data_IF_974694094997
#
_entry.id   IF_974694094997
#
_cell.length_a   1.000
_cell.length_b   1.000
_cell.length_c   1.000
_cell.angle_alpha   90.00
_cell.angle_beta   90.00
_cell.angle_gamma   90.00
#
_symmetry.space_group_name_H-M   'P 1'
#
loop_
_entity.id
_entity.type
_entity.pdbx_description
1 polymer ?
#
# COMPACT_ATOMS: atom_id res chain seq x y z
N UNK A 1 1.33 13.03 -21.66
CA UNK A 1 0.22 12.49 -21.33
C UNK A 1 -0.15 13.05 -19.72
N UNK A 2 0.42 12.73 -19.35
CA UNK A 2 0.51 12.66 -17.82
C UNK A 2 0.50 14.26 -17.31
N UNK A 3 1.80 14.76 -17.56
CA UNK A 3 1.80 16.35 -17.79
C UNK A 3 0.42 17.46 -17.58
N UNK A 4 -0.40 16.64 -18.46
CA UNK A 4 -1.72 17.86 -18.63
C UNK A 4 -2.63 17.55 -17.60
N UNK A 5 -2.81 16.68 -16.62
CA UNK A 5 -3.93 16.27 -15.62
C UNK A 5 -3.22 17.23 -14.59
N UNK A 6 -2.32 17.68 -14.35
CA UNK A 6 -1.47 18.66 -13.54
C UNK A 6 -1.38 17.52 -12.00
N UNK A 7 -1.02 17.87 -10.71
CA UNK A 7 -0.48 16.94 -9.53
C UNK A 7 -1.65 15.62 -9.24
N UNK A 8 -1.70 14.59 -9.11
CA UNK A 8 -2.18 13.41 -8.97
C UNK A 8 -2.85 13.54 -7.44
N UNK A 9 -4.79 13.35 -7.44
CA UNK A 9 -4.69 13.15 -6.02
C UNK A 9 -4.19 12.23 -5.10
N UNK A 10 -4.25 10.61 -5.61
CA UNK A 10 -3.34 9.88 -5.17
C UNK A 10 -2.44 9.18 -5.43
N UNK A 11 -1.29 8.66 -4.94
CA UNK A 11 -0.70 7.68 -5.40
C UNK A 11 -0.29 6.63 -4.41
N UNK A 12 -0.60 5.55 -5.06
CA UNK A 12 -0.77 4.10 -4.86
C UNK A 12 0.13 3.05 -5.59
N UNK A 13 0.44 2.31 -4.30
CA UNK A 13 1.03 1.15 -4.47
C UNK A 13 0.69 -0.14 -3.73
N UNK A 14 -0.16 -1.15 -4.80
CA UNK A 14 -0.72 -2.57 -4.20
C UNK A 14 0.53 -3.30 -4.92
N UNK A 15 0.49 -4.22 -4.19
CA UNK A 15 1.02 -5.80 -3.78
C UNK A 15 -0.04 -7.12 -4.25
N UNK A 16 0.67 -7.64 -5.68
CA UNK A 16 -0.39 -9.08 -5.30
C UNK A 16 0.35 -10.11 -4.14
N UNK A 17 -0.35 -10.59 -3.15
CA UNK A 17 -0.69 -11.85 -2.40
C UNK A 17 -1.15 -13.15 -2.92
N UNK A 18 -0.97 -13.45 -3.93
CA UNK A 18 -1.97 -14.26 -4.57
C UNK A 18 -1.97 -15.35 -4.14
N UNK A 19 -0.98 -15.76 -2.84
CA UNK A 19 -1.36 -16.91 -1.65
C UNK A 19 -2.74 -17.01 -0.72
N UNK A 20 -3.12 -15.45 -0.99
CA UNK A 20 -4.33 -15.46 -0.18
C UNK A 20 -5.81 -15.49 -1.06
N UNK A 21 -5.44 -15.07 -2.21
CA UNK A 21 -6.59 -15.31 -3.10
C UNK A 21 -7.58 -16.39 -3.85
N UNK A 22 -8.40 -16.69 -2.75
CA UNK A 22 -8.68 -17.94 -2.87
C UNK A 22 -9.31 -18.29 -3.62
N UNK A 23 -10.76 -17.49 -4.50
CA UNK A 23 -10.70 -17.70 -6.08
C UNK A 23 -9.63 -17.53 -7.31
N UNK A 24 -8.74 -17.41 -6.95
CA UNK A 24 -6.97 -17.32 -7.58
C UNK A 24 -6.53 -18.86 -7.69
N UNK A 25 -6.71 -19.08 -6.53
CA UNK A 25 -6.03 -20.64 -6.61
C UNK A 25 -6.87 -21.82 -6.57
N UNK A 26 -8.09 -21.41 -6.89
CA UNK A 26 -9.28 -22.21 -6.99
C UNK A 26 -8.95 -22.64 -8.77
N UNK A 27 -9.53 -20.83 -9.23
CA UNK A 27 -9.12 -21.07 -10.75
C UNK A 27 -7.92 -21.70 -11.23
N UNK A 28 -6.85 -21.91 -10.57
CA UNK A 28 -5.34 -21.82 -11.23
C UNK A 28 -5.58 -23.62 -11.27
N UNK A 29 -6.03 -24.34 -9.64
CA UNK A 29 -6.17 -25.72 -9.51
C UNK A 29 -7.00 -26.06 -11.25
N UNK A 30 -8.44 -25.37 -10.89
CA UNK A 30 -9.41 -26.16 -11.95
C UNK A 30 -8.49 -26.27 -13.24
N UNK A 31 -7.74 -25.47 -13.75
CA UNK A 31 -6.72 -25.19 -14.81
C UNK A 31 -5.93 -26.24 -15.33
N UNK A 32 -5.08 -26.02 -13.93
CA UNK A 32 -3.72 -26.71 -14.10
C UNK A 32 -3.52 -28.09 -13.60
N UNK A 33 -5.01 -28.82 -12.63
CA UNK A 33 -5.12 -30.01 -11.79
C UNK A 33 -6.33 -30.72 -12.79
N UNK A 34 -6.53 -29.98 -13.73
CA UNK A 34 -7.80 -30.66 -14.32
C UNK A 34 -9.26 -31.16 -13.15
N UNK A 35 -9.21 -30.46 -12.03
CA UNK A 35 -9.98 -31.14 -11.03
C UNK A 35 -11.10 -29.49 -10.43
N UNK A 36 -12.13 -30.05 -10.49
CA UNK A 36 -13.33 -28.69 -9.61
C UNK A 36 -12.24 -29.11 -8.25
N UNK A 37 -13.13 -27.48 -7.80
CA UNK A 37 -12.42 -27.55 -6.38
C UNK A 37 -13.73 -26.28 -5.91
N UNK A 38 -14.14 -26.36 -4.57
CA UNK A 38 -14.68 -25.68 -4.70
C UNK A 38 -14.05 -24.42 -3.31
N UNK A 39 -14.24 -23.25 -3.30
CA UNK A 39 -13.85 -21.90 -2.51
C UNK A 39 -13.44 -22.29 -1.16
N UNK A 40 -14.12 -23.25 -0.21
CA UNK A 40 -13.99 -23.95 0.84
C UNK A 40 -12.90 -24.78 0.85
N UNK A 41 -12.82 -25.57 -0.33
CA UNK A 41 -11.17 -26.63 -0.34
C UNK A 41 -10.16 -25.51 -0.74
N UNK A 42 -10.41 -24.73 -1.54
CA UNK A 42 -8.88 -23.53 -1.41
C UNK A 42 -8.98 -22.77 -0.17
N UNK A 43 -9.40 -22.78 0.96
CA UNK A 43 -9.11 -22.41 1.97
C UNK A 43 -7.38 -23.46 2.97
N UNK A 44 -8.24 -24.51 3.17
CA UNK A 44 -7.62 -25.70 3.65
C UNK A 44 -6.56 -26.24 2.62
N UNK A 45 -6.02 -26.01 1.54
CA UNK A 45 -4.52 -26.39 0.45
C UNK A 45 -3.63 -25.97 0.83
N UNK A 46 -2.63 -26.76 1.64
CA UNK A 46 -1.27 -26.06 2.27
C UNK A 46 -0.58 -25.62 1.36
N UNK A 47 -0.12 -24.79 2.02
CA UNK A 47 1.07 -23.55 1.49
C UNK A 47 1.95 -23.80 0.13
N UNK A 48 2.53 -25.15 0.43
CA UNK A 48 3.74 -25.80 -0.16
C UNK A 48 3.02 -26.01 -1.92
N UNK A 49 1.35 -26.24 -1.51
CA UNK A 49 0.91 -26.33 -2.61
C UNK A 49 0.11 -25.32 -3.63
N UNK A 50 -0.18 -24.29 -2.61
CA UNK A 50 -0.18 -22.63 -3.60
C UNK A 50 0.51 -22.01 -4.26
N UNK A 51 1.73 -22.66 -3.67
CA UNK A 51 3.29 -21.66 -4.18
C UNK A 51 3.25 -22.70 -5.58
N UNK A 52 3.32 -23.99 -5.68
CA UNK A 52 3.04 -24.81 -7.03
C UNK A 52 2.53 -24.25 -7.85
N UNK A 53 0.96 -23.93 -7.49
CA UNK A 53 0.23 -23.52 -8.39
C UNK A 53 0.07 -22.28 -9.03
N UNK A 54 0.86 -21.31 -8.59
CA UNK A 54 0.75 -20.36 -8.86
C UNK A 54 2.18 -20.08 -9.74
N UNK A 55 2.94 -21.08 -9.57
CA UNK A 55 4.33 -21.11 -10.44
C UNK A 55 4.33 -21.71 -11.56
N UNK A 56 3.13 -22.60 -11.41
CA UNK A 56 2.69 -23.61 -12.71
C UNK A 56 1.86 -22.52 -13.83
N UNK A 57 0.87 -21.57 -13.33
CA UNK A 57 0.10 -20.50 -14.21
C UNK A 57 0.24 -19.18 -13.89
N UNK A 58 1.72 -18.83 -13.83
CA UNK A 58 1.45 -17.46 -14.22
C UNK A 58 1.12 -16.27 -14.79
N UNK A 59 0.51 -16.47 -16.00
CA UNK A 59 0.11 -15.84 -16.70
C UNK A 59 -1.72 -15.22 -16.11
N UNK A 60 -1.96 -16.56 -15.94
CA UNK A 60 -3.64 -16.32 -14.97
C UNK A 60 -3.09 -15.05 -13.48
N UNK A 61 -2.37 -15.98 -12.79
CA UNK A 61 -2.05 -14.54 -11.57
C UNK A 61 -1.65 -13.35 -12.14
N UNK A 62 -0.96 -13.08 -13.08
CA UNK A 62 -0.41 -11.57 -13.69
C UNK A 62 -1.80 -10.80 -14.20
N UNK A 63 -3.34 -11.65 -15.27
CA UNK A 63 -4.22 -11.02 -15.65
C UNK A 63 -5.09 -11.07 -14.56
N UNK A 64 -5.03 -11.68 -13.17
CA UNK A 64 -6.12 -11.83 -12.25
C UNK A 64 -5.50 -10.11 -11.38
N UNK A 65 -4.45 -10.46 -11.47
CA UNK A 65 -3.86 -9.17 -10.73
C UNK A 65 -3.92 -7.99 -10.98
N UNK A 66 -4.13 -7.41 -12.90
CA UNK A 66 -4.61 -6.42 -13.31
C UNK A 66 -6.28 -6.80 -13.45
N UNK A 67 -6.73 -7.46 -13.52
CA UNK A 67 -8.32 -6.88 -13.19
C UNK A 67 -8.92 -6.88 -11.97
N UNK A 68 -8.12 -6.93 -10.92
CA UNK A 68 -8.64 -7.01 -9.71
C UNK A 68 -8.22 -5.12 -9.05
N UNK A 69 -7.33 -4.66 -10.02
CA UNK A 69 -7.02 -3.19 -9.67
C UNK A 69 -7.92 -2.44 -8.93
N UNK A 70 -9.35 -2.76 -8.76
CA UNK A 70 -10.23 -1.81 -8.32
C UNK A 70 -9.98 -1.32 -6.69
N UNK A 71 -9.33 -0.19 -6.60
CA UNK A 71 -9.42 0.22 -6.00
C UNK A 71 -10.32 0.69 -4.84
N UNK A 72 -10.14 1.19 -3.43
CA UNK A 72 -10.95 1.30 -2.32
C UNK A 72 -11.71 2.77 -2.19
N UNK A 73 -12.02 3.64 -3.84
CA UNK A 73 -12.42 4.59 -3.80
C UNK A 73 -14.24 5.23 -3.53
N UNK A 74 -14.93 4.35 -3.07
CA UNK A 74 -16.22 4.15 -3.17
C UNK A 74 -16.88 4.84 -4.60
N UNK A 75 -17.91 6.00 -3.92
CA UNK A 75 -18.60 6.19 -5.13
C UNK A 75 -17.86 7.51 -6.03
N UNK A 76 -16.62 7.74 -5.43
CA UNK A 76 -15.96 8.85 -5.79
C UNK A 76 -15.64 8.64 -7.42
N UNK A 77 -15.92 9.52 -8.38
CA UNK A 77 -15.59 9.81 -10.04
C UNK A 77 -13.55 10.20 -9.69
N UNK A 78 -13.17 9.31 -10.25
CA UNK A 78 -12.07 9.60 -10.83
C UNK A 78 -11.99 9.63 -11.88
N UNK A 79 -11.40 10.91 -12.79
CA UNK A 79 -11.39 11.64 -14.18
C UNK A 79 -10.24 10.69 -14.86
N UNK A 80 -9.20 10.80 -14.28
CA UNK A 80 -7.81 10.40 -14.77
C UNK A 80 -7.26 9.19 -14.15
N UNK A 81 -7.21 8.14 -14.48
CA UNK A 81 -6.00 7.31 -13.43
C UNK A 81 -4.90 7.01 -14.65
N UNK A 82 -3.52 6.60 -14.01
CA UNK A 82 -2.69 6.17 -14.65
C UNK A 82 -2.13 4.93 -13.57
N UNK A 83 -1.95 4.06 -14.19
CA UNK A 83 -0.96 2.61 -13.42
C UNK A 83 -0.05 1.83 -14.56
N UNK A 84 1.07 1.38 -14.08
CA UNK A 84 2.29 1.02 -14.38
C UNK A 84 2.31 -0.97 -13.50
N UNK A 85 2.23 -1.91 -14.23
CA UNK A 85 2.48 -3.08 -13.53
C UNK A 85 4.31 -3.47 -13.52
N UNK A 86 4.79 -3.20 -12.41
CA UNK A 86 6.26 -3.83 -12.37
C UNK A 86 6.07 -4.99 -11.76
N UNK A 87 7.53 -5.91 -12.51
CA UNK A 87 7.41 -7.52 -11.77
C UNK A 87 8.92 -7.25 -10.93
N UNK A 88 8.50 -7.28 -9.80
CA UNK A 88 9.90 -6.94 -8.91
C UNK A 88 10.92 -8.34 -9.39
N UNK A 89 11.95 -8.54 -9.00
CA UNK A 89 13.24 -10.07 -8.35
C UNK A 89 12.50 -10.99 -7.87
N UNK A 90 11.22 -11.19 -7.69
CA UNK A 90 10.37 -11.94 -6.66
C UNK A 90 9.14 -12.62 -7.27
N UNK A 91 9.30 -12.01 -8.66
CA UNK A 91 8.11 -12.55 -9.71
C UNK A 91 6.55 -12.04 -9.07
N UNK A 92 6.00 -11.50 -7.99
CA UNK A 92 5.01 -11.57 -8.22
C UNK A 92 4.72 -10.04 -8.56
N UNK A 93 4.06 -9.42 -9.45
CA UNK A 93 3.67 -8.03 -9.68
C UNK A 93 3.28 -6.77 -8.52
N UNK A 94 3.71 -5.87 -9.10
CA UNK A 94 3.26 -4.46 -8.16
C UNK A 94 2.41 -3.46 -9.29
N UNK A 95 1.57 -2.77 -8.68
CA UNK A 95 1.55 -1.89 -9.73
C UNK A 95 1.59 -0.58 -8.64
N UNK A 96 1.53 0.58 -9.31
CA UNK A 96 2.08 1.73 -9.49
C UNK A 96 1.28 2.98 -10.02
N UNK A 97 0.65 3.48 -9.39
CA UNK A 97 -0.80 3.86 -9.75
C UNK A 97 -0.71 5.71 -9.20
N UNK A 98 -1.59 5.95 -10.04
CA UNK A 98 -1.54 7.26 -10.21
C UNK A 98 -3.08 7.68 -10.60
N UNK A 99 -3.91 8.42 -9.23
CA UNK A 99 -5.42 9.04 -9.35
C UNK A 99 -5.73 10.19 -9.33
N UNK A 100 -6.68 10.66 -9.93
CA UNK A 100 -7.04 12.22 -10.13
C UNK A 100 -8.15 12.16 -9.61
N UNK A 101 -8.96 12.37 -8.75
CA UNK A 101 -10.35 12.51 -7.93
C UNK A 101 -10.62 13.68 -8.37
N UNK A 102 -11.64 13.30 -8.55
CA UNK A 102 -13.43 14.87 -9.15
C UNK A 102 -13.23 15.31 -7.43
N UNK A 103 -13.40 17.05 -7.43
CA UNK A 103 -13.69 17.85 -6.12
C UNK A 103 -12.62 17.29 -5.10
N UNK A 104 -11.41 16.81 -5.24
CA UNK A 104 -10.82 16.75 -4.26
C UNK A 104 -9.94 17.93 -3.83
N UNK A 105 -10.17 18.28 -2.29
CA UNK A 105 -9.82 19.25 -1.88
C UNK A 105 -8.13 19.79 -2.03
N UNK A 106 -7.84 21.22 -2.50
CA UNK A 106 -6.68 21.53 -2.85
C UNK A 106 -5.77 22.30 -1.10
N UNK A 107 -5.11 21.69 -0.67
CA UNK A 107 -4.26 22.41 0.40
C UNK A 107 -3.71 23.96 0.17
N UNK A 108 -4.40 24.82 0.66
CA UNK A 108 -4.08 26.29 0.76
C UNK A 108 -2.41 26.52 1.95
N UNK A 109 -1.60 26.60 2.11
CA UNK A 109 -1.28 26.94 3.01
C UNK A 109 -1.12 28.38 3.80
N UNK A 110 -1.28 28.12 4.95
CA UNK A 110 -1.76 28.91 5.74
C UNK A 110 -3.32 29.23 6.55
N UNK A 111 -4.10 28.26 5.22
CA UNK A 111 -5.63 28.73 5.72
C UNK A 111 -6.07 27.30 6.17
N UNK A 112 -6.55 27.70 7.34
CA UNK A 112 -6.94 26.45 8.41
C UNK A 112 -8.53 26.15 7.87
N UNK A 113 -9.10 26.37 6.76
CA UNK A 113 -10.69 25.40 6.12
C UNK A 113 -9.83 25.04 5.44
N UNK A 114 -8.52 25.37 4.45
CA UNK A 114 -8.56 24.20 3.54
C UNK A 114 -7.80 22.48 4.47
N UNK A 115 -7.07 22.83 5.40
CA UNK A 115 -6.29 21.98 6.06
C UNK A 115 -7.42 21.35 6.55
N UNK A 116 -8.53 21.66 6.76
CA UNK A 116 -9.52 20.65 7.77
C UNK A 116 -10.33 19.81 6.40
N UNK A 117 -10.65 20.72 4.94
CA UNK A 117 -11.33 19.54 4.43
C UNK A 117 -10.40 18.80 3.50
N UNK A 118 -9.05 18.99 3.19
CA UNK A 118 -7.71 18.06 3.01
C UNK A 118 -8.12 16.95 4.21
N UNK A 119 -7.78 16.95 5.27
CA UNK A 119 -7.38 16.13 6.16
C UNK A 119 -9.06 15.32 6.31
N UNK A 120 -10.22 15.62 6.23
CA UNK A 120 -11.33 15.56 6.44
C UNK A 120 -11.39 14.39 5.10
N UNK A 121 -10.86 14.78 3.81
CA UNK A 121 -10.90 14.20 2.69
C UNK A 121 -9.66 12.83 2.67
N UNK A 122 -8.72 13.00 3.76
CA UNK A 122 -8.07 12.09 3.57
C UNK A 122 -8.56 10.83 4.51
N UNK A 123 -8.66 10.88 5.73
CA UNK A 123 -9.86 10.72 6.59
C UNK A 123 -10.55 9.48 6.36
N UNK A 124 -11.59 10.14 4.86
CA UNK A 124 -12.43 9.37 4.09
C UNK A 124 -12.06 8.19 3.34
N UNK A 125 -10.57 8.46 2.74
CA UNK A 125 -10.18 7.46 2.17
C UNK A 125 -9.17 6.36 2.74
N UNK A 126 -8.50 6.81 3.42
CA UNK A 126 -6.97 6.39 4.12
C UNK A 126 -7.50 6.13 5.66
N UNK A 127 -8.31 5.07 6.05
CA UNK A 127 -8.76 5.16 7.82
C UNK A 127 -8.57 3.63 8.25
N UNK A 128 -8.41 3.44 9.60
CA UNK A 128 -8.76 1.99 9.88
C UNK A 128 -9.68 1.97 10.89
N UNK A 129 -10.50 1.12 11.04
CA UNK A 129 -11.23 0.69 12.36
C UNK A 129 -10.63 -0.36 13.32
N UNK A 130 -10.88 -0.39 14.40
CA UNK A 130 -10.35 -1.61 15.21
C UNK A 130 -11.49 -2.41 15.35
N UNK A 131 -12.68 -2.00 15.17
CA UNK A 131 -13.38 -3.07 15.36
C UNK A 131 -13.62 -4.27 13.47
N UNK A 132 -12.89 -4.22 12.78
CA UNK A 132 -12.35 -4.58 11.44
C UNK A 132 -10.93 -5.13 11.40
N UNK A 133 -10.04 -4.80 12.68
CA UNK A 133 -8.75 -5.53 12.31
C UNK A 133 -9.31 -6.88 13.42
N UNK A 134 -8.82 -7.85 12.41
CA UNK A 134 -8.78 -9.16 12.53
C UNK A 134 -7.21 -9.22 13.24
N UNK A 135 -7.08 -10.44 13.49
CA UNK A 135 -5.37 -11.06 14.58
C UNK A 135 -4.82 -10.82 12.95
N UNK A 136 -5.04 -11.43 11.94
CA UNK A 136 -4.42 -11.96 10.40
C UNK A 136 -3.88 -10.46 10.02
N UNK A 137 -4.43 -9.61 10.06
CA UNK A 137 -4.64 -7.69 9.76
C UNK A 137 -3.41 -6.91 10.16
N UNK A 138 -3.25 -7.49 11.63
CA UNK A 138 -2.53 -7.14 12.27
C UNK A 138 -1.40 -7.59 12.46
N UNK A 139 -0.89 -8.88 12.03
CA UNK A 139 -0.06 -9.53 11.92
C UNK A 139 0.51 -9.08 10.69
N UNK A 140 0.36 -8.48 9.42
CA UNK A 140 0.81 -8.16 8.52
C UNK A 140 1.25 -6.79 8.53
N UNK A 141 0.69 -6.28 8.97
CA UNK A 141 0.80 -5.04 9.57
C UNK A 141 1.69 -4.53 10.21
N UNK A 142 2.09 -5.76 11.28
CA UNK A 142 3.00 -5.56 11.91
C UNK A 142 4.93 -5.67 11.51
N UNK A 143 5.30 -4.03 11.38
CA UNK A 143 6.71 -4.86 11.27
C UNK A 143 7.67 -5.37 11.96
N UNK A 144 8.42 -6.47 11.08
CA UNK A 144 9.25 -7.68 11.85
C UNK A 144 10.93 -7.01 11.24
N UNK A 145 11.85 -6.57 11.87
CA UNK A 145 12.96 -6.39 11.36
C UNK A 145 13.81 -7.65 10.92
N UNK A 146 13.55 -7.76 9.68
CA UNK A 146 14.42 -8.40 8.73
C UNK A 146 16.10 -7.51 8.51
N UNK A 147 16.67 -8.71 7.95
CA UNK A 147 17.81 -8.07 7.41
C UNK A 147 18.11 -6.97 6.44
N UNK A 148 17.01 -6.78 5.56
CA UNK A 148 16.72 -5.39 4.96
C UNK A 148 16.45 -4.08 5.68
N UNK A 149 15.85 -4.42 7.02
CA UNK A 149 16.34 -3.56 7.95
C UNK A 149 17.57 -2.79 8.78
N UNK A 150 18.23 -3.78 8.92
CA UNK A 150 19.84 -3.63 9.38
C UNK A 150 20.80 -3.96 8.27
N UNK A 151 20.98 -3.16 7.47
CA UNK A 151 22.25 -3.42 6.11
C UNK A 151 23.47 -3.10 6.97
N UNK A 152 23.79 -2.57 8.06
CA UNK A 152 24.59 -2.81 9.10
C UNK A 152 24.41 -3.43 10.58
N UNK A 153 25.10 -4.38 11.51
CA UNK A 153 24.76 -4.13 12.50
C UNK A 153 24.47 -3.37 13.66
N UNK A 154 24.73 -2.38 13.62
CA UNK A 154 24.52 -1.46 14.70
C UNK A 154 23.32 0.34 14.42
N UNK A 155 22.94 -0.08 13.95
CA UNK A 155 22.24 1.37 13.20
C UNK A 155 20.56 0.94 13.20
N UNK A 156 19.86 1.84 13.90
CA UNK A 156 18.49 2.38 13.82
C UNK A 156 17.73 1.96 12.35
N UNK A 157 16.65 1.04 12.68
CA UNK A 157 15.89 0.64 11.53
C UNK A 157 15.85 1.42 10.24
N UNK A 158 16.50 0.73 9.22
CA UNK A 158 16.28 1.62 8.12
C UNK A 158 15.39 2.51 7.62
N UNK A 159 13.86 2.15 7.72
CA UNK A 159 12.78 2.16 7.43
C UNK A 159 12.41 3.70 8.77
N UNK A 160 13.15 3.24 10.24
CA UNK A 160 12.61 4.61 11.07
C UNK A 160 11.68 3.97 11.69
N UNK A 161 11.23 2.90 12.10
CA UNK A 161 10.43 2.18 12.45
C UNK A 161 11.04 1.94 14.20
N UNK A 162 10.31 2.58 15.47
CA UNK A 162 8.72 2.41 15.45
C UNK A 162 8.29 3.90 14.79
N UNK A 163 7.43 4.27 13.84
CA UNK A 163 6.57 5.37 13.98
C UNK A 163 6.23 5.82 15.27
N UNK A 164 6.19 7.06 15.59
CA UNK A 164 5.12 7.59 16.52
C UNK A 164 3.92 7.72 16.09
N UNK A 165 2.97 7.25 16.94
CA UNK A 165 1.37 7.40 16.52
C UNK A 165 0.96 8.22 16.48
N UNK A 166 0.25 8.63 15.45
CA UNK A 166 -0.51 10.53 15.45
C UNK A 166 -2.02 10.38 16.01
N UNK A 167 -2.55 10.61 16.55
CA UNK A 167 -4.33 10.71 17.42
C UNK A 167 -4.72 10.75 16.30
N UNK A 168 -4.80 11.95 15.39
CA UNK A 168 -5.39 12.08 14.11
C UNK A 168 -4.52 12.37 12.73
N UNK A 169 -5.01 12.52 11.67
CA UNK A 169 -4.61 12.75 10.25
C UNK A 169 -3.62 14.79 10.70
N UNK A 170 -2.42 15.10 9.99
CA UNK A 170 -2.47 16.24 10.27
C UNK A 170 -0.90 16.42 9.13
N UNK A 171 -1.38 17.54 8.68
CA UNK A 171 -0.38 18.09 7.63
C UNK A 171 0.71 18.88 7.92
N UNK A 172 1.85 18.26 7.66
CA UNK A 172 3.00 18.72 8.22
C UNK A 172 3.75 19.40 7.44
N UNK A 173 4.11 20.57 8.05
CA UNK A 173 4.63 21.85 7.12
C UNK A 173 6.21 21.93 7.45
N UNK A 174 7.41 22.14 6.58
CA UNK A 174 8.58 22.54 6.99
C UNK A 174 8.58 23.38 8.19
N UNK A 175 9.03 22.86 8.92
CA UNK A 175 10.03 23.92 10.39
C UNK A 175 10.86 24.72 9.74
N UNK A 176 10.26 25.99 10.77
CA UNK A 176 10.99 27.47 9.98
C UNK A 176 11.98 27.41 10.39
N UNK A 177 12.55 28.26 9.77
CA UNK A 177 14.68 28.00 9.69
C UNK A 177 15.12 28.67 11.05
N UNK A 178 14.02 29.44 11.74
CA UNK A 178 14.25 29.88 13.09
C UNK A 178 14.13 29.16 13.87
N UNK A 179 13.65 28.13 14.09
CA UNK A 179 13.55 27.18 15.02
C UNK A 179 14.42 26.81 16.26
N UNK A 180 14.88 27.22 17.10
CA UNK A 180 15.82 27.02 18.00
C UNK A 180 16.12 25.48 18.27
N UNK A 181 15.50 24.29 17.68
CA UNK A 181 15.29 23.04 17.74
C UNK A 181 15.76 22.50 15.92
N UNK A 182 15.84 23.19 15.42
CA UNK A 182 16.28 22.99 14.19
C UNK A 182 17.20 22.18 13.75
N UNK A 183 18.79 23.37 14.56
CA UNK A 183 19.81 22.42 14.54
C UNK A 183 20.29 21.06 15.49
N UNK A 184 19.44 21.38 16.52
CA UNK A 184 19.45 19.79 17.38
C UNK A 184 18.96 18.62 16.61
N UNK A 185 17.44 18.49 15.54
CA UNK A 185 16.71 17.88 15.11
C UNK A 185 18.15 17.44 13.69
N UNK A 186 18.99 18.53 13.08
CA UNK A 186 19.59 18.14 12.06
C UNK A 186 20.51 17.34 12.22
N UNK A 187 21.64 17.28 13.90
CA UNK A 187 22.30 16.88 14.33
C UNK A 187 21.81 15.66 14.55
N UNK A 188 20.79 15.42 15.48
CA UNK A 188 19.75 14.17 15.68
C UNK A 188 20.06 13.38 14.10
N UNK A 189 19.30 13.95 13.10
CA UNK A 189 18.86 13.07 11.60
C UNK A 189 20.49 12.58 11.23
N UNK A 190 21.30 13.02 10.92
CA UNK A 190 22.92 13.07 10.71
C UNK A 190 22.88 11.50 11.27
N UNK A 191 22.74 11.11 12.66
CA UNK A 191 23.17 9.76 13.11
C UNK A 191 21.75 8.80 13.00
N UNK A 192 20.90 8.99 12.48
CA UNK A 192 20.15 7.94 11.84
C UNK A 192 20.55 7.57 9.90
N UNK A 193 21.34 8.45 9.43
CA UNK A 193 21.96 8.66 8.01
C UNK A 193 23.16 7.26 7.90
#
# INVERSE_FOLDING_TARGET
MIQLFGVPTLLIVISAAETQWLHLIEQIKNTVDQKEMSLEESQNIPYAEKVRLIQSDPFTCATFFETSLVGPFGEREISHQYHRIEFQSRGSPHAHMMLWIEDAPIFIRGDQSSTEKVTMFVDQIISSNIEELNEDLVKIQTHKHTHSCHRKLSRPCRFGIPFFSMDKTRILTSLKEDNPRLKEWKEISKKWT
#
